data_IF_417859369587
#
_entry.id   IF_417859369587
#
_cell.length_a   1.000
_cell.length_b   1.000
_cell.length_c   1.000
_cell.angle_alpha   90.00
_cell.angle_beta   90.00
_cell.angle_gamma   90.00
#
_symmetry.space_group_name_H-M   'P 1'
#
loop_
_entity.id
_entity.type
_entity.pdbx_description
1 polymer ?
#
# COMPACT_ATOMS: atom_id res chain seq x y z
N UNK A 1 -10.98 -2.46 16.03
CA UNK A 1 -10.09 -2.61 16.59
C UNK A 1 -8.77 -3.71 15.32
N UNK A 2 -8.20 -3.29 14.73
CA UNK A 2 -7.14 -4.47 14.13
C UNK A 2 -5.59 -4.48 14.16
N UNK A 3 -5.39 -5.59 14.13
CA UNK A 3 -4.05 -5.78 13.92
C UNK A 3 -3.12 -5.81 12.89
N UNK A 4 -2.75 -5.26 12.04
CA UNK A 4 -2.32 -5.82 10.88
C UNK A 4 -1.27 -6.86 10.58
N UNK A 5 -1.18 -7.20 9.67
CA UNK A 5 -0.05 -8.67 9.57
C UNK A 5 0.99 -7.74 8.95
N UNK A 6 1.49 -7.04 8.37
CA UNK A 6 2.08 -6.08 7.53
C UNK A 6 1.74 -4.19 7.66
N UNK A 7 3.03 -3.58 8.37
CA UNK A 7 3.04 -2.53 8.40
C UNK A 7 4.25 -1.74 7.14
N UNK A 8 3.46 -1.30 6.22
CA UNK A 8 4.85 -0.99 5.31
C UNK A 8 5.00 0.68 5.07
N UNK A 9 6.18 1.57 4.82
CA UNK A 9 6.50 2.67 4.83
C UNK A 9 7.88 3.03 3.51
N UNK A 10 8.04 4.32 3.52
CA UNK A 10 9.23 4.35 2.62
C UNK A 10 9.98 5.91 3.19
N UNK A 11 10.97 5.64 2.38
CA UNK A 11 11.73 7.59 2.92
C UNK A 11 11.46 8.52 2.19
N UNK A 12 10.11 8.98 3.07
CA UNK A 12 9.01 10.01 2.45
C UNK A 12 10.06 11.27 3.93
N UNK A 13 10.78 12.25 3.35
CA UNK A 13 10.96 13.08 4.60
C UNK A 13 9.98 13.71 5.77
N UNK A 14 9.07 14.06 5.46
CA UNK A 14 7.95 14.25 5.98
C UNK A 14 7.52 13.35 7.15
N UNK A 15 7.80 12.34 6.75
CA UNK A 15 7.50 11.03 7.84
C UNK A 15 8.46 10.55 8.90
N UNK A 16 9.94 10.25 7.79
CA UNK A 16 10.67 9.69 8.39
C UNK A 16 11.35 10.43 9.30
N UNK A 17 11.76 11.82 8.96
CA UNK A 17 12.52 13.24 10.35
C UNK A 17 11.17 12.97 11.48
N UNK A 18 10.04 12.57 11.52
CA UNK A 18 9.51 12.39 13.12
C UNK A 18 9.09 11.48 13.41
N UNK A 19 9.22 10.09 12.78
CA UNK A 19 8.83 8.88 13.44
C UNK A 19 9.89 8.43 14.55
N UNK A 20 11.17 8.98 14.76
CA UNK A 20 11.49 8.84 16.11
C UNK A 20 11.23 9.25 17.11
N UNK A 21 10.82 10.36 16.96
CA UNK A 21 10.06 11.61 18.14
C UNK A 21 8.92 11.15 17.93
N UNK A 22 8.06 10.84 17.17
CA UNK A 22 6.60 9.82 18.37
C UNK A 22 7.06 8.67 18.45
N UNK A 23 7.76 7.47 18.39
CA UNK A 23 7.84 6.06 18.44
C UNK A 23 8.11 6.64 19.71
N UNK A 24 8.35 7.79 20.35
CA UNK A 24 9.33 8.07 21.69
C UNK A 24 7.99 8.42 22.59
N UNK A 25 7.37 9.42 21.78
CA UNK A 25 6.21 10.14 22.14
C UNK A 25 4.91 8.95 23.09
N UNK A 26 4.77 7.81 21.57
CA UNK A 26 4.33 6.71 22.32
C UNK A 26 4.76 5.75 23.51
N UNK A 27 6.31 6.06 24.04
CA UNK A 27 6.27 5.19 24.35
C UNK A 27 7.38 3.79 23.77
N UNK A 28 7.60 3.80 22.56
CA UNK A 28 8.12 2.52 22.26
C UNK A 28 9.53 2.18 22.30
N UNK A 29 10.11 1.76 22.72
CA UNK A 29 11.50 1.74 22.63
C UNK A 29 11.96 0.68 21.80
N UNK A 30 11.38 -0.21 22.06
CA UNK A 30 11.14 -1.84 20.89
C UNK A 30 10.16 -2.92 20.81
N UNK A 31 9.36 -2.41 19.23
CA UNK A 31 8.70 -3.30 18.54
C UNK A 31 8.78 -4.47 19.38
N UNK A 32 7.26 -4.91 19.71
CA UNK A 32 6.94 -6.78 19.73
C UNK A 32 7.07 -7.27 18.61
N UNK A 33 6.79 -6.96 16.96
CA UNK A 33 6.73 -7.44 16.14
C UNK A 33 7.27 -6.95 15.07
N UNK A 34 8.69 -6.54 15.16
CA UNK A 34 9.73 -5.77 14.26
C UNK A 34 9.35 -6.27 12.56
N UNK A 35 9.21 -7.83 12.38
CA UNK A 35 9.32 -8.26 11.54
C UNK A 35 7.88 -8.38 10.66
N UNK A 36 7.06 -7.50 11.17
CA UNK A 36 5.65 -6.79 10.79
C UNK A 36 6.14 -5.89 10.02
N UNK A 37 7.27 -5.31 10.09
CA UNK A 37 7.44 -3.76 9.67
C UNK A 37 8.33 -4.11 8.14
N UNK A 38 8.18 -3.27 7.36
CA UNK A 38 8.80 -3.07 5.90
C UNK A 38 9.10 -1.66 5.71
N UNK A 39 10.78 -0.88 5.26
CA UNK A 39 10.45 0.30 5.04
C UNK A 39 11.15 0.24 3.57
N UNK A 40 10.97 1.04 2.54
CA UNK A 40 11.11 0.93 1.44
C UNK A 40 12.01 2.47 1.20
N UNK A 41 13.06 2.02 0.25
CA UNK A 41 14.08 2.96 0.57
C UNK A 41 14.08 3.44 -1.39
N UNK A 42 13.33 3.77 -2.24
CA UNK A 42 12.81 3.56 -3.63
C UNK A 42 12.69 5.09 -3.67
N UNK A 43 11.85 5.72 -3.67
CA UNK A 43 11.22 7.14 -4.03
C UNK A 43 13.03 8.36 -4.07
N UNK A 44 13.74 8.13 -3.24
CA UNK A 44 14.54 9.30 -2.93
C UNK A 44 15.74 8.87 -3.36
N UNK A 45 15.72 7.27 -4.04
CA UNK A 45 16.89 5.96 -4.36
C UNK A 45 17.24 6.88 -5.70
N UNK A 46 18.79 6.87 -6.10
CA UNK A 46 19.70 6.60 -5.16
C UNK A 46 20.33 7.55 -4.19
N UNK A 47 19.86 8.32 -3.85
CA UNK A 47 19.97 9.48 -3.08
C UNK A 47 21.31 10.50 -3.98
N UNK A 48 20.28 11.27 -5.09
CA UNK A 48 21.74 12.33 -5.85
C UNK A 48 21.82 13.94 -5.24
N UNK A 49 20.96 13.74 -3.99
CA UNK A 49 21.33 15.43 -3.52
C UNK A 49 21.87 15.35 -2.00
N UNK A 50 22.16 15.92 -1.28
CA UNK A 50 22.23 15.97 -0.07
C UNK A 50 21.10 15.53 1.20
N UNK A 51 20.02 16.00 0.82
CA UNK A 51 18.82 15.84 1.20
C UNK A 51 18.05 14.48 1.17
N UNK A 52 18.30 14.15 -0.16
CA UNK A 52 18.13 13.00 -0.12
C UNK A 52 19.25 11.62 0.54
N UNK A 53 20.33 12.07 0.69
CA UNK A 53 21.60 11.07 1.87
C UNK A 53 20.90 11.19 2.51
N UNK A 54 20.55 12.22 3.58
CA UNK A 54 20.61 12.81 4.87
C UNK A 54 18.80 11.87 5.01
N UNK A 55 18.24 11.89 4.39
CA UNK A 55 16.84 10.82 4.81
C UNK A 55 17.49 9.81 4.38
N UNK A 56 17.78 8.87 3.68
CA UNK A 56 18.75 7.64 3.74
C UNK A 56 19.20 7.34 4.78
N UNK A 57 20.28 7.97 5.54
CA UNK A 57 20.82 8.39 6.89
C UNK A 57 19.93 7.97 7.99
N UNK A 58 18.66 8.84 8.03
CA UNK A 58 17.53 8.89 8.82
C UNK A 58 16.83 7.23 8.87
N UNK A 59 16.53 6.96 8.06
CA UNK A 59 15.64 5.84 7.08
C UNK A 59 16.66 4.66 8.08
N UNK A 60 18.05 4.77 7.46
CA UNK A 60 18.79 3.31 8.08
C UNK A 60 18.90 3.44 9.65
N UNK A 61 19.26 4.36 10.21
CA UNK A 61 19.45 4.84 11.67
C UNK A 61 18.02 4.40 11.80
N UNK A 62 16.80 4.69 11.80
CA UNK A 62 15.27 4.23 12.35
C UNK A 62 15.16 2.88 11.90
N UNK A 63 15.04 2.00 11.08
CA UNK A 63 15.15 0.61 10.26
C UNK A 63 16.24 -0.14 11.63
N UNK A 64 17.20 0.20 11.68
CA UNK A 64 18.26 -0.36 12.43
C UNK A 64 18.71 -0.56 14.09
N UNK A 65 17.59 1.37 14.36
CA UNK A 65 17.11 1.08 15.30
C UNK A 65 16.08 -0.07 16.19
N UNK A 66 14.95 -0.34 15.39
CA UNK A 66 13.83 -0.65 15.77
C UNK A 66 13.82 -2.35 15.03
N UNK A 67 14.46 -2.57 14.44
CA UNK A 67 15.00 -4.04 13.82
C UNK A 67 14.03 -4.06 12.47
N UNK A 68 13.80 -3.31 12.00
CA UNK A 68 12.75 -3.46 10.55
C UNK A 68 13.12 -4.12 9.60
N UNK A 69 12.43 -4.89 8.85
CA UNK A 69 12.96 -5.01 7.28
C UNK A 69 13.07 -3.56 6.22
N UNK A 70 14.01 -3.42 5.69
CA UNK A 70 14.37 -2.53 4.65
C UNK A 70 14.62 -3.32 2.86
N UNK A 71 13.84 -2.49 2.01
CA UNK A 71 14.23 -2.70 0.73
C UNK A 71 14.77 -1.20 0.33
N UNK A 72 16.04 -1.79 -0.73
CA UNK A 72 16.43 -1.09 -0.75
C UNK A 72 17.61 -1.39 -2.28
N UNK A 73 17.24 -0.27 -3.35
CA UNK A 73 17.98 -0.68 -4.77
C UNK A 73 17.42 -1.91 -5.16
N UNK A 74 16.22 -2.51 -5.18
CA UNK A 74 15.32 -3.39 -5.30
C UNK A 74 14.90 -3.16 -6.57
N UNK A 75 14.17 -2.22 -6.87
CA UNK A 75 13.52 -1.49 -7.13
C UNK A 75 11.71 -1.20 -7.09
N UNK A 76 10.63 -0.41 -7.19
CA UNK A 76 9.99 -0.16 -6.30
C UNK A 76 9.38 -0.87 -5.37
N UNK A 77 9.17 -0.37 -4.00
CA UNK A 77 9.28 -1.37 -2.83
C UNK A 77 7.61 -1.59 -2.79
N UNK A 78 6.75 -1.07 -3.34
CA UNK A 78 5.29 -1.75 -3.19
C UNK A 78 5.74 -3.08 -4.07
N UNK A 79 6.33 -3.17 -5.67
CA UNK A 79 6.00 -4.32 -6.51
C UNK A 79 6.98 -5.21 -5.71
N UNK A 80 8.36 -4.96 -4.81
CA UNK A 80 8.97 -5.72 -4.13
C UNK A 80 8.59 -6.38 -2.82
N UNK A 81 7.87 -5.67 -1.99
CA UNK A 81 6.92 -5.75 -1.01
C UNK A 81 5.26 -7.44 -1.27
N UNK A 82 4.64 -6.53 -2.84
CA UNK A 82 3.90 -7.73 -3.02
C UNK A 82 4.31 -8.56 -3.26
N UNK A 83 5.62 -8.80 -3.84
CA UNK A 83 5.80 -10.05 -4.20
C UNK A 83 6.69 -11.28 -3.39
N UNK A 84 7.35 -10.50 -2.26
CA UNK A 84 8.13 -10.87 -1.00
C UNK A 84 7.37 -11.28 0.69
N UNK A 85 6.28 -10.33 0.38
CA UNK A 85 5.57 -10.16 1.91
C UNK A 85 4.44 -10.59 1.92
N UNK A 86 3.64 -10.20 0.78
CA UNK A 86 2.36 -10.75 0.66
C UNK A 86 1.90 -12.08 1.00
N UNK A 87 0.51 -12.45 1.42
CA UNK A 87 0.19 -13.32 1.33
C UNK A 87 -1.23 -13.24 1.13
N UNK A 88 -2.48 -13.87 0.23
CA UNK A 88 -3.70 -13.76 0.18
C UNK A 88 -4.23 -13.81 1.48
N UNK A 89 -5.25 -12.91 1.93
CA UNK A 89 -6.40 -12.49 3.13
C UNK A 89 -5.31 -11.48 4.22
N UNK A 90 -4.31 -11.44 3.75
CA UNK A 90 -3.44 -10.21 4.81
C UNK A 90 -3.87 -8.73 4.75
N UNK A 91 -3.98 -8.29 6.28
CA UNK A 91 -4.49 -6.92 6.48
C UNK A 91 -2.90 -6.10 6.13
N UNK A 92 -2.81 -5.26 5.36
CA UNK A 92 -1.69 -4.66 5.23
C UNK A 92 -1.93 -2.85 5.09
N UNK A 93 -1.29 -2.17 6.04
CA UNK A 93 -1.27 -0.76 6.56
C UNK A 93 0.22 -0.12 5.54
N UNK A 94 0.00 1.21 4.83
CA UNK A 94 0.78 1.42 4.57
C UNK A 94 0.55 3.65 4.32
N UNK A 95 1.68 4.43 4.19
CA UNK A 95 1.25 5.36 4.14
C UNK A 95 0.46 6.27 3.00
N UNK A 96 1.20 5.28 1.87
CA UNK A 96 0.48 5.46 -0.07
C UNK A 96 -0.86 4.95 -0.68
N UNK A 97 -1.28 5.37 -1.20
CA UNK A 97 -2.89 5.04 -1.61
C UNK A 97 -2.61 4.12 -2.69
N UNK A 98 -1.04 4.09 -3.74
CA UNK A 98 -0.89 3.26 -4.59
C UNK A 98 -0.50 2.04 -4.24
N UNK A 99 0.16 1.98 -3.20
CA UNK A 99 -0.09 0.11 -2.50
C UNK A 99 -1.38 -0.58 -2.61
N UNK A 100 -2.43 0.26 -2.93
CA UNK A 100 -3.43 -0.85 -3.36
C UNK A 100 -3.54 -1.78 -3.91
N UNK A 101 -2.18 -1.22 -5.16
CA UNK A 101 -1.90 -2.58 -6.29
C UNK A 101 -1.96 -4.16 -5.15
N UNK A 102 -2.11 -4.03 -3.62
CA UNK A 102 -1.89 -5.57 -2.74
C UNK A 102 -2.93 -6.11 -3.16
N UNK A 103 -4.06 -5.75 -3.49
CA UNK A 103 -5.67 -5.94 -3.56
C UNK A 103 -5.95 -7.16 -4.95
N UNK A 104 -5.04 -6.71 -5.49
CA UNK A 104 -4.28 -8.00 -7.10
C UNK A 104 -4.18 -9.42 -6.25
N UNK A 105 -3.49 -9.37 -5.11
CA UNK A 105 -2.67 -10.72 -4.58
C UNK A 105 -4.21 -10.81 -3.37
N UNK A 106 -5.34 -10.21 -3.36
CA UNK A 106 -6.19 -10.72 -2.03
C UNK A 106 -6.09 -9.96 -0.95
N UNK A 107 -4.81 -9.02 -0.91
CA UNK A 107 -4.51 -8.66 0.59
C UNK A 107 -4.93 -7.79 0.32
N UNK A 108 -5.81 -6.95 1.97
CA UNK A 108 -6.41 -5.99 2.01
C UNK A 108 -5.86 -4.29 2.36
N UNK A 109 -4.93 -3.37 1.20
CA UNK A 109 -4.70 -2.50 1.98
C UNK A 109 -5.02 -0.92 2.49
N UNK A 110 -4.93 -0.72 3.80
CA UNK A 110 -5.32 0.55 4.52
C UNK A 110 -4.64 1.43 4.16
N UNK A 111 -4.28 2.40 3.26
CA UNK A 111 -3.83 3.96 3.51
C UNK A 111 -3.80 4.69 4.59
N UNK A 112 -2.99 5.14 5.16
CA UNK A 112 -3.20 6.06 6.21
C UNK A 112 -2.56 7.12 6.24
N UNK A 113 -1.94 7.69 5.35
CA UNK A 113 -0.80 9.07 5.27
C UNK A 113 -0.15 9.24 6.95
N UNK A 114 -0.29 10.37 7.17
CA UNK A 114 0.50 10.32 8.58
C UNK A 114 0.46 9.44 9.80
N UNK A 115 -1.32 8.99 9.56
CA UNK A 115 -1.68 8.04 10.50
C UNK A 115 -0.94 6.63 10.34
N UNK A 116 -0.38 6.43 9.95
CA UNK A 116 0.91 5.41 9.68
C UNK A 116 1.79 5.39 10.91
N UNK A 117 1.94 6.15 11.74
CA UNK A 117 2.40 5.76 13.10
C UNK A 117 1.87 5.21 14.21
N UNK A 118 0.47 4.88 13.96
CA UNK A 118 -0.08 4.23 14.67
C UNK A 118 0.03 2.77 14.92
N UNK A 119 -0.03 2.10 13.69
CA UNK A 119 -0.07 0.95 13.46
C UNK A 119 1.39 0.58 13.60
N UNK A 120 2.85 1.18 13.27
CA UNK A 120 3.77 1.13 13.74
C UNK A 120 4.19 1.01 15.11
N UNK A 121 3.80 1.73 16.11
CA UNK A 121 4.08 1.85 17.82
C UNK A 121 2.99 0.99 18.49
N UNK A 122 1.93 1.21 17.92
CA UNK A 122 0.80 0.30 18.68
C UNK A 122 0.48 -1.24 18.54
N UNK A 123 1.00 -1.52 16.86
CA UNK A 123 1.03 -2.39 16.23
C UNK A 123 -0.15 -2.53 16.37
N UNK A 124 -1.31 -2.09 16.07
CA UNK A 124 -2.65 -1.93 16.20
C UNK A 124 -3.51 -0.54 15.41
N UNK A 125 -4.55 -0.81 15.10
CA UNK A 125 -4.95 0.68 15.29
C UNK A 125 -7.09 0.40 14.75
N UNK A 126 -7.98 1.58 14.91
CA UNK A 126 -8.91 1.29 14.64
C UNK A 126 -9.55 1.60 13.62
N UNK A 127 -10.01 0.31 12.44
CA UNK A 127 -10.50 1.20 11.29
C UNK A 127 -12.04 0.67 11.27
N UNK A 128 -12.89 1.50 10.46
CA UNK A 128 -14.40 1.79 10.13
C UNK A 128 -14.18 0.50 9.25
N UNK A 129 -15.02 -0.79 8.98
CA UNK A 129 -15.24 -1.23 7.62
C UNK A 129 -15.93 -0.49 6.61
N UNK A 130 -15.16 -0.87 5.63
CA UNK A 130 -15.72 0.43 4.51
C UNK A 130 -16.74 -0.66 3.83
N UNK A 131 -17.71 0.45 3.21
CA UNK A 131 -18.79 -0.47 2.12
C UNK A 131 -17.93 -1.13 0.95
N UNK A 132 -18.69 -2.06 0.15
CA UNK A 132 -18.34 -2.51 -0.91
C UNK A 132 -18.94 -1.84 -1.95
N UNK A 133 -18.34 -1.79 -3.10
CA UNK A 133 -18.79 -1.47 -4.15
C UNK A 133 -18.10 -2.40 -5.25
N UNK A 134 -18.87 -3.82 -5.79
CA UNK A 134 -18.04 -4.44 -5.92
C UNK A 134 -18.49 -4.08 -8.52
N UNK A 135 -17.51 -4.69 -8.57
CA UNK A 135 -16.99 -4.41 -10.11
C UNK A 135 -16.75 -6.04 -10.61
N UNK A 136 -17.75 -6.35 -11.62
CA UNK A 136 -17.55 -7.34 -12.59
C UNK A 136 -17.47 -7.14 -13.49
N UNK A 137 -16.08 -8.37 -14.34
CA UNK A 137 -15.62 -8.01 -15.58
C UNK A 137 -16.41 -9.32 -16.28
N UNK A 138 -16.65 -8.61 -17.86
CA UNK A 138 -17.12 -9.79 -18.10
C UNK A 138 -16.69 -9.71 -19.55
N UNK A 139 -16.27 -11.26 -20.06
CA UNK A 139 -15.60 -11.36 -21.65
C UNK A 139 -13.96 -10.90 -21.42
N UNK A 140 -13.44 -10.66 -22.54
CA UNK A 140 -12.07 -10.36 -22.36
C UNK A 140 -11.92 -8.85 -23.12
N UNK A 141 -10.74 -8.37 -22.47
CA UNK A 141 -10.29 -6.98 -23.01
C UNK A 141 -9.96 -7.08 -24.71
N UNK A 142 -10.84 -5.82 -25.23
CA UNK A 142 -10.07 -5.56 -26.57
C UNK A 142 -8.81 -5.80 -27.30
N UNK A 143 -8.60 -6.08 -28.43
CA UNK A 143 -6.97 -5.85 -28.84
C UNK A 143 -6.85 -4.41 -28.84
N UNK A 144 -5.48 -4.18 -27.84
CA UNK A 144 -4.99 -2.53 -27.79
C UNK A 144 -5.55 -2.06 -26.97
N UNK A 145 -6.52 -2.66 -26.07
CA UNK A 145 -6.84 -2.17 -24.62
C UNK A 145 -6.60 -2.51 -23.40
N UNK A 146 -5.54 -1.52 -22.98
CA UNK A 146 -4.69 -2.29 -21.42
C UNK A 146 -5.46 -1.93 -20.03
N UNK A 147 -5.15 -2.04 -19.52
CA UNK A 147 -5.36 -2.14 -17.68
C UNK A 147 -6.00 -0.71 -17.76
N UNK A 148 -5.16 0.02 -17.75
CA UNK A 148 -4.78 1.42 -17.62
C UNK A 148 -6.19 2.07 -18.26
N UNK A 149 -6.68 1.44 -19.29
CA UNK A 149 -8.06 2.25 -20.55
C UNK A 149 -8.99 1.34 -19.20
N UNK A 150 -9.42 0.62 -19.06
CA UNK A 150 -10.35 -0.12 -17.76
C UNK A 150 -10.22 0.75 -16.66
N UNK A 151 -9.19 1.04 -15.89
CA UNK A 151 -9.26 2.04 -14.74
C UNK A 151 -9.60 3.58 -15.02
N UNK A 152 -8.66 3.86 -16.04
CA UNK A 152 -9.43 5.57 -16.80
C UNK A 152 -11.00 5.18 -17.31
N UNK A 153 -11.92 4.19 -17.77
CA UNK A 153 -12.89 4.05 -18.40
C UNK A 153 -14.44 3.76 -16.99
N UNK A 154 -13.53 3.05 -15.52
CA UNK A 154 -14.09 3.31 -14.29
C UNK A 154 -14.47 4.52 -13.76
N UNK A 155 -13.21 5.80 -14.03
CA UNK A 155 -12.94 7.11 -13.16
C UNK A 155 -14.14 7.65 -14.38
N UNK A 156 -13.83 7.72 -15.34
CA UNK A 156 -14.99 8.18 -16.24
C UNK A 156 -16.71 8.28 -15.72
N UNK A 157 -17.16 6.71 -15.59
CA UNK A 157 -18.67 5.89 -14.85
C UNK A 157 -18.84 6.29 -13.53
N UNK A 158 -17.97 6.32 -13.14
CA UNK A 158 -18.39 6.72 -10.94
C UNK A 158 -17.91 7.79 -10.70
N UNK A 159 -16.94 8.75 -11.62
CA UNK A 159 -16.10 10.06 -11.26
C UNK A 159 -14.97 9.49 -9.77
N UNK A 160 -14.71 11.03 -9.44
CA UNK A 160 -13.58 10.74 -8.42
C UNK A 160 -14.27 10.17 -6.88
N UNK A 161 -15.31 10.10 -6.87
CA UNK A 161 -16.13 10.25 -5.68
C UNK A 161 -16.75 8.81 -5.51
N UNK A 162 -16.93 7.83 -6.88
CA UNK A 162 -17.83 6.99 -6.90
C UNK A 162 -17.79 5.90 -5.90
N UNK A 163 -16.31 5.83 -5.78
CA UNK A 163 -15.98 4.95 -3.98
C UNK A 163 -15.55 5.46 -3.17
N UNK A 164 -16.02 6.49 -2.63
CA UNK A 164 -15.32 7.19 -1.90
C UNK A 164 -15.40 6.63 -0.59
N UNK A 165 -14.53 6.38 0.52
CA UNK A 165 -14.25 5.69 1.53
C UNK A 165 -14.73 3.96 1.48
N UNK A 166 -14.78 3.38 -0.14
CA UNK A 166 -15.07 1.94 -0.12
C UNK A 166 -14.09 1.19 -0.65
N UNK A 167 -14.43 -0.26 0.01
CA UNK A 167 -13.56 -1.32 -0.45
C UNK A 167 -13.49 -1.22 -2.36
N UNK A 168 -12.98 -1.38 -3.21
CA UNK A 168 -13.46 -2.19 -4.82
C UNK A 168 -12.99 -3.37 -4.67
N UNK A 169 -14.44 -4.36 -4.88
CA UNK A 169 -14.18 -5.89 -4.79
C UNK A 169 -14.36 -5.86 -6.38
N UNK A 170 -13.34 -6.62 -7.04
CA UNK A 170 -13.70 -6.80 -8.51
C UNK A 170 -12.87 -8.44 -8.60
N UNK A 171 -14.22 -8.93 -9.55
CA UNK A 171 -13.94 -9.89 -9.95
C UNK A 171 -15.06 -10.56 -10.93
N UNK A 172 -15.92 -11.43 -11.47
CA UNK A 172 -16.76 -12.25 -12.57
C UNK A 172 -16.26 -13.13 -13.23
N UNK A 173 -16.59 -13.47 -14.39
CA UNK A 173 -16.20 -14.65 -15.46
C UNK A 173 -15.28 -14.21 -16.11
N UNK A 174 -15.05 -12.43 -16.08
CA UNK A 174 -13.97 -11.78 -17.55
C UNK A 174 -12.82 -11.57 -16.70
N UNK A 175 -13.18 -11.70 -15.44
CA UNK A 175 -11.50 -11.64 -14.09
C UNK A 175 -10.31 -12.37 -14.89
N UNK A 176 -10.84 -13.50 -14.98
CA UNK A 176 -9.24 -14.73 -15.27
C UNK A 176 -9.11 -14.67 -16.29
N UNK A 177 -9.22 -13.46 -17.08
CA UNK A 177 -8.46 -13.41 -18.79
C UNK A 177 -7.48 -11.58 -18.48
N UNK A 178 -7.69 -11.66 -16.99
CA UNK A 178 -7.16 -10.58 -16.75
C UNK A 178 -5.49 -11.20 -16.25
N UNK A 179 -4.33 -10.55 -16.28
CA UNK A 179 -2.66 -10.69 -16.23
C UNK A 179 -2.55 -10.38 -15.03
N UNK A 180 -1.57 -10.69 -14.02
CA UNK A 180 -1.06 -10.15 -12.52
C UNK A 180 -0.86 -8.73 -12.87
N UNK A 181 -0.57 -8.54 -13.68
CA UNK A 181 -0.13 -6.96 -14.16
C UNK A 181 -0.85 -6.42 -14.47
N UNK A 182 -1.80 -6.76 -15.20
CA UNK A 182 -3.37 -5.88 -15.44
C UNK A 182 -3.85 -5.99 -14.39
N UNK A 183 -4.30 -6.95 -13.42
CA UNK A 183 -4.45 -6.89 -11.88
C UNK A 183 -3.98 -6.01 -11.21
N UNK A 184 -2.41 -5.40 -11.10
CA UNK A 184 -2.37 -4.96 -10.10
C UNK A 184 -2.07 -3.10 -10.75
N UNK A 185 -2.17 -2.95 -12.31
CA UNK A 185 -2.68 -2.17 -12.59
C UNK A 185 -3.69 -1.35 -12.58
N UNK A 186 -5.00 -1.66 -12.18
CA UNK A 186 -6.46 -1.78 -11.90
C UNK A 186 -6.53 -1.27 -10.57
N UNK A 187 -6.02 -2.29 -9.57
CA UNK A 187 -6.12 -2.23 -8.03
C UNK A 187 -5.03 -0.79 -7.27
N UNK A 188 -3.89 -0.69 -8.37
CA UNK A 188 -2.93 0.34 -8.14
C UNK A 188 -3.74 1.84 -8.31
N UNK A 189 -5.01 2.17 -9.33
CA UNK A 189 -5.73 3.26 -8.91
C UNK A 189 -7.30 3.45 -8.91
N UNK A 190 -7.45 2.63 -7.87
CA UNK A 190 -8.86 2.45 -7.45
C UNK A 190 -8.75 3.53 -6.05
N UNK A 191 -7.78 4.23 -5.97
CA UNK A 191 -7.61 5.72 -5.09
C UNK A 191 -8.52 6.79 -5.38
N UNK A 192 -8.28 6.62 -6.75
CA UNK A 192 -8.64 7.95 -7.77
C UNK A 192 -9.96 8.02 -7.80
N UNK A 193 -11.11 6.50 -7.60
CA UNK A 193 -11.85 6.78 -7.17
C UNK A 193 -12.62 7.08 -5.90
N UNK A 194 -11.62 7.24 -5.12
CA UNK A 194 -12.21 7.62 -2.99
C UNK A 194 -11.93 6.06 -2.98
N UNK A 195 -11.55 5.29 -3.21
CA UNK A 195 -11.20 3.99 -2.66
C UNK A 195 -10.62 3.90 -1.58
N UNK A 196 -10.78 3.86 -0.42
CA UNK A 196 -9.59 3.37 0.41
C UNK A 196 -8.79 2.09 0.28
N UNK A 197 -9.66 0.81 0.01
CA UNK A 197 -8.80 -0.35 -0.49
C UNK A 197 -9.47 -1.07 -1.87
N UNK A 198 -8.85 -2.08 -2.67
CA UNK A 198 -8.89 -2.56 -3.03
C UNK A 198 -9.15 -4.29 -2.86
N UNK A 199 -9.76 -5.28 -3.25
CA UNK A 199 -9.45 -6.65 -3.41
C UNK A 199 -9.73 -7.49 -4.38
N UNK A 200 -8.96 -8.60 -4.78
CA UNK A 200 -9.75 -9.02 -6.26
C UNK A 200 -10.47 -10.62 -5.62
N UNK A 201 -10.67 -11.26 -6.88
CA UNK A 201 -11.42 -12.51 -6.65
C UNK A 201 -10.16 -13.69 -6.62
N UNK A 202 -10.16 -14.62 -6.38
CA UNK A 202 -9.46 -15.61 -6.17
C UNK A 202 -9.64 -16.43 -7.33
#
# INVERSE_FOLDING_TARGET
>A
LIYPDLTCAYELPAYMERFPAQMKEFGVEKPKHPERVVIGLDHCYPGGTPEEQEIHKITWAFVKKFGYHIIEGEGISHQVIAERFLKPGMIVTHHDGHACLFGALCAALFPLSAGIIEPLAMESLYLTCPPTVRVNFHGALSKGVAARDVQMWMLQQIGPSGAMNACVEMGGDGFASLTMDDRFTICNQVMFLGAKTAVCEQ
#
